data_IF_936833495646
#
_entry.id   IF_936833495646
#
_cell.length_a   1.000
_cell.length_b   1.000
_cell.length_c   1.000
_cell.angle_alpha   90.00
_cell.angle_beta   90.00
_cell.angle_gamma   90.00
#
_symmetry.space_group_name_H-M   'P 1'
#
loop_
_entity.id
_entity.type
_entity.pdbx_description
1 polymer ?
#
# COMPACT_ATOMS: atom_id res chain seq x y z
N UNK A 1 42.39 4.98 25.58
CA UNK A 1 41.65 3.91 25.50
C UNK A 1 40.64 3.99 25.01
N UNK A 2 40.03 2.60 24.41
CA UNK A 2 39.11 2.70 23.13
C UNK A 2 37.35 2.71 24.17
N UNK A 3 36.89 3.46 23.98
CA UNK A 3 35.33 3.54 24.72
C UNK A 3 34.68 3.53 23.34
N UNK A 4 34.13 1.65 23.80
CA UNK A 4 33.25 1.34 22.92
C UNK A 4 31.77 1.96 22.85
N UNK A 5 31.74 2.89 21.90
CA UNK A 5 29.50 3.08 21.93
C UNK A 5 29.02 2.03 21.73
N UNK A 6 28.85 1.38 22.76
CA UNK A 6 27.82 -0.11 22.66
C UNK A 6 26.72 0.80 21.46
N UNK A 7 26.45 0.61 20.36
CA UNK A 7 25.37 0.59 19.69
C UNK A 7 23.81 -0.25 20.59
N UNK A 8 23.09 0.53 21.38
CA UNK A 8 22.25 0.19 21.63
C UNK A 8 20.95 -0.01 21.23
N UNK A 9 21.28 -1.67 20.31
CA UNK A 9 20.62 -1.96 19.58
C UNK A 9 19.05 -2.55 20.26
N UNK A 10 18.85 -1.71 20.93
CA UNK A 10 16.99 -1.74 21.74
C UNK A 10 16.13 -2.11 20.19
N UNK A 11 16.14 -3.53 20.03
CA UNK A 11 15.37 -4.26 19.56
C UNK A 11 13.50 -3.92 19.67
N UNK A 12 13.31 -2.47 19.08
CA UNK A 12 11.82 -2.25 19.87
C UNK A 12 10.56 -3.11 19.42
N UNK A 13 10.34 -3.65 20.46
CA UNK A 13 9.59 -4.82 20.02
C UNK A 13 7.95 -4.32 20.40
N UNK A 14 7.95 -3.05 20.19
CA UNK A 14 6.51 -2.38 19.67
C UNK A 14 6.88 -2.47 18.01
N UNK A 15 7.96 -1.69 17.10
CA UNK A 15 7.33 -1.83 16.31
C UNK A 15 7.22 -3.58 15.62
N UNK A 16 8.32 -4.21 16.13
CA UNK A 16 7.53 -5.85 15.62
C UNK A 16 6.04 -6.26 15.86
N UNK A 17 5.78 -5.56 17.25
CA UNK A 17 4.68 -5.48 17.58
C UNK A 17 3.77 -5.17 16.75
N UNK A 18 3.71 -3.81 16.31
CA UNK A 18 2.76 -3.10 14.61
C UNK A 18 2.89 -4.10 14.01
N UNK A 19 4.04 -4.47 13.09
CA UNK A 19 4.00 -5.12 12.20
C UNK A 19 3.08 -6.49 12.23
N UNK A 20 3.13 -7.19 13.05
CA UNK A 20 3.04 -8.56 13.30
C UNK A 20 1.43 -8.35 13.28
N UNK A 21 0.83 -7.31 14.22
CA UNK A 21 -0.62 -6.98 14.32
C UNK A 21 -1.61 -6.24 13.03
N UNK A 22 -0.56 -6.04 12.24
CA UNK A 22 -0.34 -5.99 10.91
C UNK A 22 -0.81 -7.00 9.97
N UNK A 23 0.20 -7.86 10.24
CA UNK A 23 -0.45 -9.38 9.58
C UNK A 23 -1.45 -9.78 10.32
N UNK A 24 -1.79 -9.88 11.58
CA UNK A 24 -2.79 -10.98 12.04
C UNK A 24 -3.92 -9.79 11.83
N UNK A 25 -4.08 -8.22 11.30
CA UNK A 25 -5.22 -7.95 10.71
C UNK A 25 -5.63 -8.00 9.72
N UNK A 26 -4.75 -8.84 8.65
CA UNK A 26 -4.50 -9.31 7.18
C UNK A 26 -5.55 -10.33 6.92
N UNK A 27 -4.76 -11.51 8.26
CA UNK A 27 -5.72 -12.54 8.51
C UNK A 27 -7.01 -12.39 9.02
N UNK A 28 -7.28 -11.51 9.64
CA UNK A 28 -8.62 -10.70 10.05
C UNK A 28 -9.91 -10.60 8.95
N UNK A 29 -9.36 -9.26 7.88
CA UNK A 29 -10.29 -8.80 6.76
C UNK A 29 -10.40 -10.14 5.66
N UNK A 30 -9.87 -11.11 5.56
CA UNK A 30 -10.31 -12.16 5.04
C UNK A 30 -11.39 -13.21 5.30
N UNK A 31 -11.69 -12.66 6.53
CA UNK A 31 -13.17 -13.36 7.37
C UNK A 31 -13.99 -12.39 7.59
N UNK A 32 -13.61 -11.35 7.78
CA UNK A 32 -14.69 -10.47 7.85
C UNK A 32 -14.83 -9.63 6.73
N UNK A 33 -16.00 -9.34 6.08
CA UNK A 33 -16.41 -9.23 5.12
C UNK A 33 -16.27 -7.61 5.03
N UNK A 34 -16.73 -6.81 6.25
CA UNK A 34 -16.38 -5.97 6.15
C UNK A 34 -15.26 -4.83 6.67
N UNK A 35 -13.69 -5.60 6.91
CA UNK A 35 -12.77 -4.81 7.23
C UNK A 35 -12.19 -4.98 5.73
N UNK A 36 -12.10 -3.26 5.27
CA UNK A 36 -11.26 -3.59 4.41
C UNK A 36 -9.54 -4.01 4.40
N UNK A 37 -8.69 -4.22 3.20
CA UNK A 37 -7.34 -4.94 3.15
C UNK A 37 -6.68 -4.14 3.18
N UNK A 38 -6.77 -2.94 3.51
CA UNK A 38 -5.46 -1.78 3.86
C UNK A 38 -4.68 -1.32 2.07
N UNK A 39 -5.07 -1.94 1.21
CA UNK A 39 -4.71 -1.70 -0.19
C UNK A 39 -4.02 -0.11 -0.10
N UNK A 40 -5.03 0.41 -0.21
CA UNK A 40 -4.88 2.43 -0.84
C UNK A 40 -4.20 2.44 0.45
N UNK A 41 -4.33 2.34 1.71
CA UNK A 41 -3.00 3.05 2.87
C UNK A 41 -1.86 2.72 2.58
N UNK A 42 -1.20 1.33 2.35
CA UNK A 42 -0.15 0.83 1.82
C UNK A 42 0.21 1.47 0.58
N UNK A 43 -0.78 1.40 -0.70
CA UNK A 43 -0.05 1.98 -1.99
C UNK A 43 -0.15 3.66 -1.77
N UNK A 44 -0.56 4.22 -0.58
CA UNK A 44 -0.42 6.00 -0.46
C UNK A 44 0.81 5.71 0.65
N UNK A 45 0.86 5.52 1.44
CA UNK A 45 2.28 4.87 2.28
C UNK A 45 3.60 4.84 1.30
N UNK A 46 3.78 3.84 0.49
CA UNK A 46 4.61 3.49 -0.81
C UNK A 46 4.85 4.63 -1.35
N UNK A 47 3.73 5.66 -1.83
CA UNK A 47 4.00 6.87 -2.80
C UNK A 47 5.16 8.32 -1.89
N UNK A 48 4.31 7.85 -0.24
CA UNK A 48 5.70 8.88 0.49
C UNK A 48 6.24 8.89 0.66
N UNK A 49 6.72 6.95 0.75
CA UNK A 49 8.16 6.42 1.15
C UNK A 49 9.37 6.97 0.09
N UNK A 50 8.96 6.80 -1.01
CA UNK A 50 9.45 7.35 -2.64
C UNK A 50 10.18 8.59 -2.56
N UNK A 51 8.83 9.42 -2.00
CA UNK A 51 8.80 10.77 -2.36
C UNK A 51 9.79 11.16 -0.85
N UNK A 52 9.71 10.63 -0.27
CA UNK A 52 11.04 10.68 1.13
C UNK A 52 12.22 10.27 0.59
N UNK A 53 12.45 9.49 -0.04
CA UNK A 53 13.87 9.09 -0.86
C UNK A 53 14.18 10.24 -1.57
N UNK A 54 13.72 10.62 -2.42
CA UNK A 54 13.62 11.11 -3.42
C UNK A 54 14.02 12.30 -2.64
N UNK A 55 13.37 13.04 -1.63
CA UNK A 55 13.77 14.50 -0.81
C UNK A 55 14.81 14.39 0.00
N UNK A 56 15.27 12.76 0.48
CA UNK A 56 16.47 12.91 1.20
C UNK A 56 17.82 11.87 0.47
N UNK A 57 17.92 11.32 -0.58
CA UNK A 57 18.87 10.82 -1.10
C UNK A 57 18.88 9.64 -0.44
N UNK A 58 18.20 9.05 0.22
CA UNK A 58 18.61 8.33 1.61
C UNK A 58 17.99 7.02 0.83
N UNK A 59 18.81 5.53 1.42
CA UNK A 59 18.28 3.76 1.12
C UNK A 59 17.16 4.04 1.36
N UNK A 60 16.08 2.89 0.91
CA UNK A 60 15.06 2.37 0.94
C UNK A 60 15.07 1.67 2.29
N UNK A 61 14.20 1.84 3.43
CA UNK A 61 14.30 1.35 5.05
C UNK A 61 13.06 0.34 4.39
N UNK A 62 13.50 -0.51 6.04
CA UNK A 62 12.39 -2.16 5.99
C UNK A 62 11.53 -1.76 6.39
N UNK A 63 10.36 -0.33 6.02
CA UNK A 63 9.20 0.04 6.20
C UNK A 63 8.75 0.00 4.46
N UNK A 64 9.66 -0.03 3.76
CA UNK A 64 9.32 -0.11 2.29
C UNK A 64 9.57 -1.83 1.74
N UNK A 65 10.35 -2.42 2.31
CA UNK A 65 9.98 -4.10 2.12
C UNK A 65 9.07 -4.79 2.63
N UNK A 66 8.67 -4.11 3.89
CA UNK A 66 7.35 -4.43 4.82
C UNK A 66 5.70 -4.38 3.74
N UNK A 67 5.82 -3.05 3.36
CA UNK A 67 4.92 -2.51 2.33
C UNK A 67 4.37 -3.56 1.46
N UNK A 68 5.99 -4.02 0.31
CA UNK A 68 5.40 -4.60 -0.95
C UNK A 68 5.60 -6.06 -0.29
N UNK A 69 5.85 -6.85 0.98
CA UNK A 69 5.32 -8.20 1.70
C UNK A 69 3.84 -7.97 1.94
N UNK A 70 3.16 -7.14 2.55
CA UNK A 70 1.87 -6.64 2.66
C UNK A 70 1.28 -6.36 2.24
N UNK A 71 1.68 -5.92 0.60
CA UNK A 71 0.34 -5.83 -0.73
C UNK A 71 0.84 -7.71 -1.48
N UNK A 72 2.03 -8.46 -0.84
CA UNK A 72 2.04 -9.54 -1.71
C UNK A 72 1.14 -10.41 -0.82
N UNK A 73 0.60 -10.73 0.74
CA UNK A 73 0.24 -10.95 1.32
C UNK A 73 -1.33 -11.06 1.05
N UNK A 74 -1.77 -9.90 0.59
CA UNK A 74 -3.08 -9.24 0.43
C UNK A 74 -3.17 -10.30 -1.02
N UNK A 75 -2.85 -10.17 -1.82
CA UNK A 75 -2.78 -10.74 -3.14
C UNK A 75 -2.88 -12.77 -2.62
N UNK A 76 -2.29 -13.05 -1.56
CA UNK A 76 -2.60 -14.52 -1.18
C UNK A 76 -3.89 -14.78 -0.89
N UNK A 77 -4.36 -13.89 0.17
CA UNK A 77 -4.88 -13.83 1.34
C UNK A 77 -6.37 -13.85 0.43
N UNK A 78 -6.69 -12.74 0.19
CA UNK A 78 -7.49 -12.22 -0.84
C UNK A 78 -7.85 -12.70 -2.17
N UNK A 79 -6.86 -13.77 -2.82
CA UNK A 79 -7.95 -14.28 -3.72
C UNK A 79 -7.34 -13.68 -5.28
N UNK A 80 -6.76 -12.42 -4.90
CA UNK A 80 -6.12 -11.53 -6.45
C UNK A 80 -5.12 -12.30 -7.05
N UNK A 81 -4.88 -12.21 -7.87
CA UNK A 81 -3.64 -12.69 -9.21
C UNK A 81 -2.07 -12.31 -8.33
N UNK A 82 -1.38 -13.49 -8.14
CA UNK A 82 -0.11 -12.70 -7.72
C UNK A 82 0.86 -12.22 -8.10
N UNK A 83 1.43 -11.03 -7.53
CA UNK A 83 2.39 -9.87 -7.80
C UNK A 83 0.89 -8.99 -8.81
N UNK A 84 0.16 -8.69 -9.24
CA UNK A 84 -1.08 -8.02 -9.16
C UNK A 84 -0.83 -6.57 -9.03
N UNK A 85 -1.18 -6.69 -7.67
CA UNK A 85 -0.37 -5.29 -6.81
C UNK A 85 0.39 -4.90 -6.91
N UNK A 86 1.57 -5.62 -6.92
CA UNK A 86 2.63 -4.98 -6.92
C UNK A 86 3.15 -4.36 -8.42
N UNK A 87 2.35 -4.99 -9.76
CA UNK A 87 2.69 -4.82 -11.10
C UNK A 87 1.63 -3.10 -10.91
N UNK A 88 0.45 -3.18 -10.38
CA UNK A 88 -0.39 -1.96 -10.18
C UNK A 88 0.39 -0.78 -9.73
N UNK A 89 0.94 -1.19 -8.42
CA UNK A 89 1.56 0.05 -8.06
C UNK A 89 3.18 1.10 -9.05
N UNK A 90 3.77 -0.40 -9.31
CA UNK A 90 4.76 0.52 -9.97
C UNK A 90 4.32 1.01 -11.30
N UNK A 91 3.46 0.55 -12.36
CA UNK A 91 2.62 1.35 -13.12
C UNK A 91 2.16 2.55 -12.91
N UNK A 92 1.16 2.33 -12.26
CA UNK A 92 0.81 3.74 -11.41
C UNK A 92 1.90 4.54 -11.17
N UNK A 93 2.86 4.47 -10.10
CA UNK A 93 3.54 5.05 -9.41
C UNK A 93 4.55 6.07 -10.72
N UNK A 94 5.38 5.23 -12.16
CA UNK A 94 6.19 5.64 -12.98
C UNK A 94 5.05 6.60 -14.27
N UNK A 95 3.81 6.06 -14.37
CA UNK A 95 3.68 7.05 -15.64
C UNK A 95 2.29 8.32 -14.53
N UNK A 96 1.66 7.55 -13.60
CA UNK A 96 0.54 8.51 -13.29
C UNK A 96 0.69 10.01 -11.74
N UNK A 97 1.80 9.44 -10.81
CA UNK A 97 2.00 10.23 -9.51
C UNK A 97 2.30 11.99 -10.14
N UNK A 98 3.59 11.80 -11.35
CA UNK A 98 3.92 13.05 -11.85
C UNK A 98 2.82 13.64 -12.81
N UNK A 99 2.18 12.78 -13.23
CA UNK A 99 0.84 13.49 -14.32
C UNK A 99 0.17 14.16 -13.37
N UNK A 100 -0.54 13.43 -12.06
CA UNK A 100 -1.51 13.73 -11.30
C UNK A 100 -0.88 15.18 -10.51
N UNK A 101 0.35 15.29 -9.59
CA UNK A 101 0.81 16.26 -8.79
C UNK A 101 0.66 17.40 -9.77
N UNK A 102 1.63 17.39 -11.10
CA UNK A 102 1.27 18.29 -12.07
C UNK A 102 0.15 19.13 -12.91
N UNK A 103 -0.47 18.21 -12.93
CA UNK A 103 -2.20 19.08 -13.26
C UNK A 103 -3.08 19.19 -12.02
N UNK A 104 -3.06 18.55 -11.38
CA UNK A 104 -4.28 18.74 -10.09
C UNK A 104 -4.04 19.53 -9.16
N UNK A 105 -3.16 20.26 -8.76
CA UNK A 105 -2.65 20.82 -7.75
C UNK A 105 -3.40 20.80 -6.63
N UNK A 106 -3.61 19.43 -6.17
CA UNK A 106 -5.21 19.15 -4.97
C UNK A 106 -4.37 19.17 -3.59
N UNK A 107 -3.59 19.45 -3.44
CA UNK A 107 -2.58 19.52 -2.34
C UNK A 107 -2.91 17.88 -1.71
N UNK A 108 -3.68 18.03 -0.22
CA UNK A 108 -3.65 16.75 0.36
C UNK A 108 -4.92 15.77 -0.08
N UNK A 109 -5.82 16.87 -0.93
CA UNK A 109 -6.68 15.83 -1.31
C UNK A 109 -6.50 14.51 -2.95
N UNK A 110 -5.24 15.21 -3.12
CA UNK A 110 -4.46 13.85 -3.85
C UNK A 110 -4.51 12.61 -3.01
N UNK A 111 -4.69 12.35 -1.85
CA UNK A 111 -3.96 10.95 -1.07
C UNK A 111 -5.77 10.25 -1.58
N UNK A 112 -6.97 10.61 -1.53
CA UNK A 112 -7.80 10.50 -1.99
C UNK A 112 -7.98 9.59 -3.08
N UNK A 113 -7.32 10.59 -4.11
CA UNK A 113 -7.32 10.26 -5.86
C UNK A 113 -6.39 9.12 -5.79
N UNK A 114 -5.05 9.06 -5.12
CA UNK A 114 -4.10 7.36 -5.04
C UNK A 114 -4.62 6.81 -4.54
N UNK A 115 -5.73 6.92 -3.67
CA UNK A 115 -6.25 5.19 -2.51
C UNK A 115 -7.56 4.71 -3.80
N UNK A 116 -8.42 5.70 -4.44
CA UNK A 116 -9.18 5.18 -5.53
C UNK A 116 -8.29 4.72 -6.69
N UNK A 117 -7.38 5.20 -7.49
CA UNK A 117 -6.65 4.93 -8.30
C UNK A 117 -5.81 3.57 -8.10
N UNK A 118 -5.45 3.26 -6.84
CA UNK A 118 -5.02 2.13 -5.85
C UNK A 118 -6.09 0.51 -6.42
N UNK A 119 -7.26 0.55 -6.21
CA UNK A 119 -7.97 0.09 -6.38
C UNK A 119 -8.74 0.02 -7.75
N UNK A 120 -8.41 0.77 -8.66
CA UNK A 120 -8.70 0.88 -10.16
C UNK A 120 -7.52 -0.16 -10.91
N UNK A 121 -6.34 0.02 -10.54
CA UNK A 121 -5.42 -0.37 -11.08
C UNK A 121 -5.13 -1.76 -10.94
N UNK A 122 -5.13 -2.20 -9.41
CA UNK A 122 -5.60 -3.68 -8.74
C UNK A 122 -6.30 -4.61 -9.34
N UNK A 123 -7.56 -3.93 -9.62
CA UNK A 123 -8.23 -4.41 -10.42
C UNK A 123 -8.33 -4.83 -11.55
N UNK A 124 -8.25 -3.87 -12.71
CA UNK A 124 -7.18 -3.76 -13.86
C UNK A 124 -6.05 -4.99 -13.99
N UNK A 125 -5.64 -4.71 -13.52
CA UNK A 125 -3.95 -5.86 -14.08
C UNK A 125 -4.67 -7.58 -13.00
N UNK A 126 -5.04 -7.26 -12.07
CA UNK A 126 -5.99 -8.73 -11.54
C UNK A 126 -6.84 -9.06 -12.47
N UNK A 127 -7.66 -8.65 -12.91
CA UNK A 127 -8.05 -9.13 -14.50
C UNK A 127 -7.76 -9.35 -15.79
N UNK A 128 -6.68 -8.36 -16.07
CA UNK A 128 -5.82 -8.75 -17.42
C UNK A 128 -5.15 -10.07 -16.93
N UNK A 129 -4.73 -10.15 -15.48
CA UNK A 129 -3.81 -11.21 -15.66
C UNK A 129 -4.48 -12.99 -15.67
N UNK A 130 -4.79 -12.76 -14.79
CA UNK A 130 -6.33 -14.09 -14.93
C UNK A 130 -6.66 -14.31 -16.22
N UNK A 131 -7.07 -13.19 -17.13
CA UNK A 131 -7.71 -13.60 -18.58
C UNK A 131 -6.09 -14.33 -19.54
N UNK A 132 -5.01 -13.85 -19.00
CA UNK A 132 -4.24 -14.07 -19.34
C UNK A 132 -3.65 -15.25 -19.56
N UNK A 133 -4.10 -16.06 -18.21
CA UNK A 133 -4.15 -17.89 -17.59
C UNK A 133 -5.34 -18.41 -17.45
N UNK A 134 -6.49 -17.93 -18.00
CA UNK A 134 -8.01 -18.31 -18.61
C UNK A 134 -8.59 -18.23 -17.28
N UNK A 135 -7.99 -18.00 -15.70
CA UNK A 135 -8.32 -18.14 -14.71
C UNK A 135 -10.08 -17.60 -14.74
N UNK A 136 -10.74 -17.62 -13.18
CA UNK A 136 -11.62 -17.12 -13.05
C UNK A 136 -11.08 -15.94 -12.83
N UNK A 137 -12.20 -15.18 -13.21
CA UNK A 137 -12.01 -13.80 -12.76
C UNK A 137 -13.01 -13.19 -11.22
N UNK A 138 -12.16 -12.25 -10.42
CA UNK A 138 -12.64 -11.91 -9.14
C UNK A 138 -13.91 -10.81 -9.50
N UNK A 139 -14.79 -11.28 -9.12
CA UNK A 139 -16.07 -10.52 -9.27
C UNK A 139 -15.69 -9.08 -8.08
N UNK A 140 -15.71 -7.79 -8.64
CA UNK A 140 -15.78 -6.62 -8.02
C UNK A 140 -17.22 -6.39 -7.68
N UNK A 141 -17.16 -6.09 -5.72
CA UNK A 141 -18.58 -6.34 -5.36
C UNK A 141 -18.40 -5.09 -4.51
N UNK A 142 -19.85 -4.73 -4.29
CA UNK A 142 -20.16 -3.28 -3.54
C UNK A 142 -19.53 -3.36 -2.44
N UNK A 143 -18.76 -3.94 -1.89
CA UNK A 143 -17.71 -3.83 -0.56
C UNK A 143 -16.38 -2.93 -0.73
N UNK A 144 -15.87 -3.49 -2.28
CA UNK A 144 -15.05 -2.88 -2.58
C UNK A 144 -14.90 -1.05 -2.19
N UNK A 145 -16.09 -0.53 -2.82
CA UNK A 145 -16.68 0.54 -2.56
C UNK A 145 -16.42 1.21 -1.14
N UNK A 146 -17.56 0.68 -0.38
CA UNK A 146 -17.17 1.07 1.14
C UNK A 146 -15.39 1.14 1.75
N UNK A 147 -15.12 0.11 1.23
CA UNK A 147 -13.19 -0.37 1.57
C UNK A 147 -12.57 0.49 0.94
N UNK A 148 -12.70 1.60 -0.49
CA UNK A 148 -12.29 2.61 -0.55
C UNK A 148 -12.56 3.40 0.02
N UNK A 149 -13.72 3.79 0.56
CA UNK A 149 -13.94 5.08 1.27
C UNK A 149 -13.52 4.96 2.68
N UNK A 150 -13.39 4.06 3.38
CA UNK A 150 -12.61 4.32 4.88
C UNK A 150 -11.37 4.31 4.49
N UNK A 151 -10.46 3.58 3.46
CA UNK A 151 -9.26 3.57 3.66
C UNK A 151 -8.51 5.02 3.15
N UNK A 152 -9.70 5.39 1.81
CA UNK A 152 -9.43 6.85 1.85
C UNK A 152 -9.47 7.55 2.95
N UNK A 153 -10.27 7.99 3.75
CA UNK A 153 -9.96 8.69 4.93
C UNK A 153 -8.81 8.51 5.69
N UNK A 154 -8.40 6.98 6.20
CA UNK A 154 -7.47 6.74 6.92
C UNK A 154 -6.15 7.50 6.54
N UNK A 155 -5.92 7.50 4.85
CA UNK A 155 -5.14 7.35 3.68
C UNK A 155 -4.88 8.73 4.08
N UNK A 156 -6.13 9.99 3.96
CA UNK A 156 -6.01 11.18 4.31
C UNK A 156 -5.73 11.47 5.56
N UNK A 157 -5.89 11.10 6.71
CA UNK A 157 -5.83 11.42 8.22
C UNK A 157 -4.09 11.29 8.44
N UNK A 158 -3.80 10.17 8.14
CA UNK A 158 -2.46 9.68 8.29
C UNK A 158 -1.05 10.62 7.50
N UNK A 159 -1.78 10.57 6.08
CA UNK A 159 -0.91 11.43 5.27
C UNK A 159 -0.89 12.81 4.71
N UNK A 160 -1.96 12.84 5.39
CA UNK A 160 -2.20 14.58 5.12
C UNK A 160 -0.95 15.33 5.97
N UNK A 161 -0.12 16.38 4.89
CA UNK A 161 0.65 17.01 5.24
C UNK A 161 2.18 16.38 4.86
N UNK A 162 1.77 15.07 4.00
CA UNK A 162 3.28 14.66 4.05
C UNK A 162 3.21 14.67 2.08
N UNK A 163 2.21 14.47 1.45
CA UNK A 163 2.44 14.89 -0.01
C UNK A 163 2.90 15.73 -0.19
#
# INVERSE_FOLDING_TARGET
MRSRNLVKNRFDFSYLFFYLSLIFYQVLSSVYYWMPPLFGVFFCYMIVLLKEKERTLSKLDFRWYFSLFYLLLIDIIHGFYLFSSWIAFFVFYHLFVDWFKSKLKLGHYLLVIFTFCAYIFIYLFDVFLAYLDNNEILKFGIEYLWFFAVEALISFVIFKGKI
#
